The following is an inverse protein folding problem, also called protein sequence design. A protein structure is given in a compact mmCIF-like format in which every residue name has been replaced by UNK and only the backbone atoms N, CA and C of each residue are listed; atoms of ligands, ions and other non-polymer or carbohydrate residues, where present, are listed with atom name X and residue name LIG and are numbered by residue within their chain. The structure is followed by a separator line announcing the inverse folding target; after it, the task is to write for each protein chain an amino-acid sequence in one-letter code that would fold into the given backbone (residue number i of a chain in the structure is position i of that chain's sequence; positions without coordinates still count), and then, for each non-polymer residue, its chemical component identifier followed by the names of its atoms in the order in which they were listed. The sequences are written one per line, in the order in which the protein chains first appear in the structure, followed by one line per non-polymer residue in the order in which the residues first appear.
data_IF_158412247256
#
_entry.id   IF_158412247256
#
_cell.length_a   1.000
_cell.length_b   1.000
_cell.length_c   1.000
_cell.angle_alpha   90.00
_cell.angle_beta   90.00
_cell.angle_gamma   90.00
#
_symmetry.space_group_name_H-M   'P 1'
#
loop_
_entity.id
_entity.type
_entity.pdbx_description
1 polymer ?
#
# COMPACT_ATOMS: atom_id res chain seq x y z
N UNK A 1 10.55 49.16 57.10
CA UNK A 1 10.65 50.74 56.16
C UNK A 1 12.36 50.57 55.47
N UNK A 2 12.12 50.32 54.36
CA UNK A 2 12.68 51.57 53.17
C UNK A 2 12.29 50.88 51.96
N UNK A 3 11.44 51.55 51.55
CA UNK A 3 11.34 52.97 50.70
C UNK A 3 11.56 51.72 49.17
N UNK A 4 10.70 51.97 48.23
CA UNK A 4 10.39 52.54 46.60
C UNK A 4 9.69 52.07 46.03
N UNK A 5 8.76 53.17 45.49
CA UNK A 5 7.54 52.87 44.23
C UNK A 5 8.54 54.16 43.08
N UNK A 6 7.95 54.37 42.10
CA UNK A 6 6.60 53.45 41.01
C UNK A 6 7.15 53.41 39.92
N UNK A 7 6.22 53.81 38.47
CA UNK A 7 5.14 52.77 37.94
C UNK A 7 5.15 52.48 36.98
N UNK A 8 4.36 51.65 36.63
CA UNK A 8 3.75 51.20 35.31
C UNK A 8 4.07 51.76 33.83
N UNK A 9 4.26 50.47 33.21
CA UNK A 9 3.97 50.85 31.45
C UNK A 9 2.87 49.88 31.24
N UNK A 10 2.04 50.52 30.57
CA UNK A 10 1.16 50.55 29.70
C UNK A 10 1.39 50.01 28.15
N UNK A 11 0.64 48.99 27.69
CA UNK A 11 0.81 48.30 26.14
C UNK A 11 -0.39 49.21 25.25
N UNK A 12 -0.09 49.89 24.60
CA UNK A 12 -0.81 50.26 23.61
C UNK A 12 -1.79 49.27 22.66
N UNK A 13 -2.83 49.70 22.30
CA UNK A 13 -3.50 49.25 21.24
C UNK A 13 -4.21 50.04 20.57
N UNK A 14 -3.74 49.80 19.29
CA UNK A 14 -4.67 50.57 18.44
C UNK A 14 -5.54 49.32 17.30
N UNK A 15 -6.93 49.73 17.43
CA UNK A 15 -7.84 48.94 16.29
C UNK A 15 -8.16 49.80 15.51
N UNK A 16 -8.76 49.43 13.93
CA UNK A 16 -9.44 48.87 13.46
C UNK A 16 -9.73 48.66 11.52
N UNK A 17 -10.52 47.77 12.00
CA UNK A 17 -10.70 47.13 9.88
C UNK A 17 -10.10 47.39 9.05
N UNK A 18 -10.02 46.57 7.89
CA UNK A 18 -10.16 46.42 6.78
C UNK A 18 -10.89 45.31 6.34
N UNK A 19 -12.43 44.96 6.10
CA UNK A 19 -12.51 43.84 4.64
C UNK A 19 -13.54 44.75 3.96
N UNK A 20 -14.00 44.14 3.06
CA UNK A 20 -13.53 42.63 2.19
C UNK A 20 -12.93 42.53 1.04
N UNK A 21 -12.48 42.12 0.29
CA UNK A 21 -12.89 41.62 -1.13
C UNK A 21 -12.52 39.77 -1.33
N UNK A 22 -13.98 39.43 -1.71
CA UNK A 22 -14.36 38.41 -1.98
C UNK A 22 -13.12 37.79 -2.98
N UNK A 23 -12.68 36.58 -3.26
CA UNK A 23 -11.53 35.91 -4.33
C UNK A 23 -11.60 34.79 -3.79
N UNK A 24 -12.50 33.52 -4.69
CA UNK A 24 -12.57 32.37 -4.92
C UNK A 24 -12.46 31.77 -3.91
N UNK A 25 -14.02 31.01 -3.71
CA UNK A 25 -14.04 29.05 -2.91
C UNK A 25 -12.31 28.70 -3.44
N UNK A 26 -11.55 28.69 -2.02
CA UNK A 26 -10.68 27.35 -1.76
C UNK A 26 -10.75 26.11 -2.53
N UNK A 27 -10.76 25.63 -4.29
CA UNK A 27 -10.36 24.83 -4.29
C UNK A 27 -10.46 23.65 -3.34
N UNK A 28 -11.61 23.25 -3.09
CA UNK A 28 -11.69 21.99 -2.81
C UNK A 28 -10.16 20.70 -2.42
N UNK A 29 -9.97 20.51 -0.95
CA UNK A 29 -8.68 19.74 -1.31
C UNK A 29 -9.38 18.34 -2.21
N UNK A 30 -8.36 18.33 -3.65
CA UNK A 30 -8.75 16.79 -3.95
C UNK A 30 -8.57 16.15 -3.22
N UNK A 31 -9.40 14.97 -3.20
CA UNK A 31 -9.08 14.15 -1.64
C UNK A 31 -7.12 13.75 -2.02
N UNK A 32 -6.64 13.68 -0.87
CA UNK A 32 -5.10 12.79 -1.38
C UNK A 32 -5.47 11.73 -2.36
N UNK A 33 -4.83 11.15 -3.02
CA UNK A 33 -4.92 9.74 -3.66
C UNK A 33 -4.26 9.04 -2.64
N UNK A 34 -4.98 7.85 -2.54
CA UNK A 34 -3.89 6.89 -1.86
C UNK A 34 -2.98 6.46 -2.20
N UNK A 35 -1.82 6.16 -1.10
CA UNK A 35 -0.53 5.54 -1.58
C UNK A 35 -0.77 4.41 -2.37
N UNK A 36 0.52 4.88 -3.55
CA UNK A 36 0.66 3.86 -4.21
C UNK A 36 0.64 1.89 -4.27
N UNK A 37 1.03 1.70 -2.54
CA UNK A 37 0.78 0.19 -2.44
C UNK A 37 -1.03 0.07 -2.05
N UNK A 38 -1.66 0.95 -1.55
CA UNK A 38 -3.20 0.82 -1.41
C UNK A 38 -3.67 1.03 -2.36
N UNK A 39 -3.68 1.82 -3.47
CA UNK A 39 -3.87 1.27 -5.18
C UNK A 39 -4.03 -0.10 -5.51
N UNK A 40 -2.44 -0.34 -5.55
CA UNK A 40 -2.42 -1.58 -5.77
C UNK A 40 -3.21 -2.65 -5.19
N UNK A 41 -3.30 -2.89 -4.09
CA UNK A 41 -4.57 -3.39 -3.68
C UNK A 41 -5.86 -3.80 -3.89
N UNK A 42 -6.54 -2.07 -4.02
CA UNK A 42 -7.64 -1.92 -5.17
C UNK A 42 -7.76 -2.56 -6.44
N UNK A 43 -6.64 -2.26 -7.36
CA UNK A 43 -6.58 -2.66 -8.24
C UNK A 43 -6.37 -4.32 -8.38
N UNK A 44 -6.16 -4.86 -7.77
CA UNK A 44 -5.71 -6.15 -7.75
C UNK A 44 -7.06 -7.23 -7.09
N UNK A 45 -8.11 -5.96 -6.38
CA UNK A 45 -9.30 -6.43 -5.75
C UNK A 45 -10.24 -6.29 -7.02
N UNK A 46 -10.31 -5.18 -8.06
CA UNK A 46 -10.41 -5.65 -9.05
C UNK A 46 -10.16 -6.44 -10.10
N UNK A 47 -8.60 -6.96 -10.18
CA UNK A 47 -8.80 -7.81 -11.11
C UNK A 47 -8.84 -9.40 -10.53
N UNK A 48 -8.70 -9.12 -9.55
CA UNK A 48 -9.38 -11.03 -8.65
C UNK A 48 -9.96 -10.60 -7.56
N UNK A 49 -11.26 -10.69 -7.70
CA UNK A 49 -12.17 -10.22 -6.95
C UNK A 49 -12.33 -11.52 -5.36
N UNK A 50 -11.67 -12.61 -6.10
CA UNK A 50 -11.81 -13.47 -4.95
C UNK A 50 -10.92 -13.39 -3.61
N UNK A 51 -10.17 -12.24 -4.05
CA UNK A 51 -9.54 -11.95 -2.54
C UNK A 51 -10.34 -11.00 -1.83
N UNK A 52 -11.53 -10.55 -1.71
CA UNK A 52 -12.03 -9.49 -1.22
C UNK A 52 -12.73 -10.27 0.21
N UNK A 53 -12.78 -11.16 0.05
CA UNK A 53 -13.14 -11.94 1.71
C UNK A 53 -11.91 -11.78 2.66
N UNK A 54 -10.68 -11.93 2.18
CA UNK A 54 -9.04 -11.27 2.75
C UNK A 54 -9.14 -10.11 2.97
N UNK A 55 -9.70 -9.43 1.97
CA UNK A 55 -9.21 -8.10 2.04
C UNK A 55 -10.24 -7.41 3.56
N UNK A 56 -11.51 -7.87 3.61
CA UNK A 56 -12.31 -7.45 4.66
C UNK A 56 -11.95 -7.56 6.13
N UNK A 57 -11.68 -8.94 5.83
CA UNK A 57 -11.14 -9.47 7.52
C UNK A 57 -9.74 -8.53 7.18
N UNK A 58 -9.01 -7.92 6.45
CA UNK A 58 -7.68 -7.36 6.95
C UNK A 58 -7.77 -6.71 7.37
N UNK A 59 -8.54 -5.67 6.54
CA UNK A 59 -9.30 -3.98 6.96
C UNK A 59 -9.95 -4.15 8.80
N UNK A 60 -11.07 -5.20 8.52
CA UNK A 60 -11.22 -4.79 9.82
C UNK A 60 -10.32 -5.79 11.45
N UNK A 61 -9.10 -6.05 11.02
CA UNK A 61 -8.52 -6.67 12.19
C UNK A 61 -7.35 -5.59 12.59
N UNK A 62 -6.78 -4.73 10.90
CA UNK A 62 -5.53 -3.91 10.96
C UNK A 62 -6.06 -2.41 11.22
N UNK A 63 -7.83 -1.99 11.14
CA UNK A 63 -7.89 -0.52 10.81
C UNK A 63 -7.93 0.22 9.83
N UNK A 64 -7.57 -0.51 8.92
CA UNK A 64 -7.13 0.25 7.39
C UNK A 64 -6.33 -0.94 7.10
N UNK A 65 -5.93 -0.36 5.35
CA UNK A 65 -5.43 -1.50 4.57
C UNK A 65 -3.60 -1.49 4.59
N UNK A 66 -2.79 -2.20 5.28
CA UNK A 66 -1.78 -2.09 5.69
C UNK A 66 -0.61 -3.09 4.13
N UNK A 67 -0.63 -2.58 2.93
CA UNK A 67 -0.22 -3.29 1.59
C UNK A 67 0.62 -4.63 2.14
N UNK A 68 1.64 -4.12 2.29
CA UNK A 68 2.34 -5.08 3.02
C UNK A 68 1.55 -6.08 3.56
N UNK A 69 1.17 -6.34 4.78
CA UNK A 69 0.62 -7.25 5.43
C UNK A 69 -0.76 -7.61 4.82
N UNK A 70 -1.16 -7.34 3.87
CA UNK A 70 -2.43 -7.98 3.03
C UNK A 70 -1.58 -8.94 1.85
N UNK A 71 -0.81 -8.52 1.71
CA UNK A 71 0.20 -9.06 0.79
C UNK A 71 0.44 -10.28 0.85
N UNK A 72 0.98 -10.78 2.20
CA UNK A 72 1.17 -11.99 3.09
C UNK A 72 -0.04 -12.67 2.54
N UNK A 73 -2.06 -12.31 3.22
CA UNK A 73 -3.03 -13.56 2.57
C UNK A 73 -3.23 -13.47 1.25
N UNK A 74 -2.35 -12.82 0.02
CA UNK A 74 -2.66 -12.83 -1.19
C UNK A 74 -1.55 -13.72 -1.44
N UNK A 75 -0.24 -14.24 -0.67
CA UNK A 75 0.73 -15.13 -1.30
C UNK A 75 0.10 -16.44 -0.60
N UNK A 76 -0.54 -16.61 0.48
CA UNK A 76 -1.50 -17.74 0.74
C UNK A 76 -2.58 -18.17 -0.29
N UNK A 77 -3.16 -17.20 -0.54
CA UNK A 77 -3.82 -17.71 -1.13
C UNK A 77 -3.74 -18.32 -2.74
N UNK A 78 -3.16 -17.49 -3.07
CA UNK A 78 -2.00 -17.83 -4.70
C UNK A 78 -1.76 -19.26 -4.52
N UNK A 79 -1.14 -19.20 -3.29
CA UNK A 79 0.02 -20.61 -3.52
C UNK A 79 -1.26 -21.82 -3.15
N UNK A 80 -2.04 -21.96 -2.11
CA UNK A 80 -3.32 -22.61 -2.15
C UNK A 80 -4.31 -23.03 -3.61
N UNK A 81 -4.47 -21.78 -4.14
CA UNK A 81 -4.97 -22.20 -5.57
C UNK A 81 -3.86 -22.85 -6.25
N UNK A 82 -3.18 -22.84 -6.22
CA UNK A 82 -1.73 -23.07 -7.32
C UNK A 82 -1.80 -24.72 -6.73
N UNK A 83 -1.83 -25.45 -5.43
CA UNK A 83 -1.57 -26.37 -5.08
C UNK A 83 -3.19 -27.17 -5.83
N UNK A 84 -4.24 -26.56 -5.44
CA UNK A 84 -5.20 -27.04 -5.36
C UNK A 84 -5.83 -27.45 -6.67
N UNK A 85 -4.98 -26.50 -8.26
CA UNK A 85 -5.31 -25.75 -9.18
C UNK A 85 -6.83 -25.19 -9.25
N UNK A 86 -7.22 -24.99 -7.94
CA UNK A 86 -8.44 -23.85 -7.92
C UNK A 86 -8.89 -22.50 -8.40
N UNK A 87 -9.93 -22.44 -9.01
CA UNK A 87 -10.25 -21.30 -9.68
C UNK A 87 -10.44 -20.39 -8.76
N UNK A 88 -10.94 -19.99 -7.61
CA UNK A 88 -10.86 -18.93 -6.69
C UNK A 88 -9.90 -19.05 -5.48
N UNK A 89 -9.41 -18.40 -5.47
CA UNK A 89 -8.59 -17.06 -5.98
C UNK A 89 -7.52 -17.65 -7.37
N UNK A 90 -7.98 -17.20 -8.77
CA UNK A 90 -7.24 -17.50 -9.52
C UNK A 90 -5.57 -17.53 -9.64
N UNK A 91 -4.83 -18.51 -9.56
CA UNK A 91 -3.65 -18.16 -9.19
C UNK A 91 -2.70 -17.66 -10.30
N UNK A 92 -3.19 -17.64 -11.70
CA UNK A 92 -2.65 -17.42 -12.78
C UNK A 92 -2.81 -15.76 -12.81
N UNK A 93 -4.46 -15.56 -13.09
CA UNK A 93 -4.44 -13.89 -13.19
C UNK A 93 -4.14 -13.28 -12.03
N UNK A 94 -3.58 -13.52 -10.90
CA UNK A 94 -2.85 -13.32 -10.25
C UNK A 94 -1.67 -12.77 -10.08
N UNK A 95 -0.65 -13.95 -10.74
CA UNK A 95 0.57 -13.76 -11.14
C UNK A 95 0.69 -12.30 -12.48
N UNK A 96 -0.56 -12.92 -13.53
CA UNK A 96 -0.45 -11.69 -14.49
C UNK A 96 -0.36 -10.19 -14.22
N UNK A 97 -1.63 -9.97 -13.51
CA UNK A 97 -1.89 -9.10 -12.65
C UNK A 97 -0.26 -8.10 -12.68
N UNK A 98 0.29 -9.28 -11.49
CA UNK A 98 1.40 -8.97 -10.74
C UNK A 98 2.62 -8.26 -11.62
N UNK A 99 3.02 -9.49 -13.07
CA UNK A 99 4.05 -9.28 -13.66
C UNK A 99 3.69 -8.00 -14.15
N UNK A 100 2.19 -7.48 -14.69
CA UNK A 100 2.03 -6.24 -15.25
C UNK A 100 2.25 -5.41 -14.76
N UNK A 101 2.16 -4.86 -13.43
CA UNK A 101 2.47 -4.23 -12.49
C UNK A 101 3.73 -3.90 -12.27
N UNK A 102 4.25 -4.87 -12.47
CA UNK A 102 6.28 -4.93 -11.96
C UNK A 102 6.84 -4.22 -13.45
N UNK A 103 5.91 -4.68 -14.07
CA UNK A 103 6.24 -4.43 -15.92
C UNK A 103 6.70 -2.60 -15.93
N UNK A 104 5.38 -1.99 -15.37
CA UNK A 104 5.31 -0.31 -15.47
C UNK A 104 6.38 0.22 -14.69
N UNK A 105 7.29 -0.71 -13.60
CA UNK A 105 8.57 0.38 -13.38
C UNK A 105 8.17 1.13 -11.84
N UNK A 106 7.46 1.07 -11.07
CA UNK A 106 6.95 2.10 -10.18
C UNK A 106 7.57 1.62 -8.79
N UNK A 107 8.21 2.73 -8.39
CA UNK A 107 9.44 1.99 -7.70
C UNK A 107 8.32 1.38 -5.92
N UNK A 108 7.52 2.14 -5.65
CA UNK A 108 6.93 2.10 -4.54
C UNK A 108 5.84 0.67 -4.67
N UNK A 109 5.11 0.42 -5.94
CA UNK A 109 4.70 -0.98 -6.34
C UNK A 109 5.59 -1.97 -6.25
N UNK A 110 6.55 -1.63 -6.67
CA UNK A 110 7.69 -2.48 -6.96
C UNK A 110 8.44 -3.32 -5.33
N UNK A 111 8.25 -2.44 -4.63
CA UNK A 111 8.76 -2.67 -3.46
C UNK A 111 7.69 -3.39 -2.90
N UNK A 112 6.02 -2.96 -2.43
CA UNK A 112 5.73 -3.89 -1.97
C UNK A 112 5.55 -5.42 -2.88
N UNK A 113 5.40 -5.58 -4.20
CA UNK A 113 5.46 -6.83 -4.73
C UNK A 113 6.70 -7.53 -4.21
N UNK A 114 8.20 -7.20 -4.35
CA UNK A 114 9.18 -7.73 -4.37
C UNK A 114 9.57 -8.34 -2.99
N UNK A 115 9.09 -6.84 -1.59
CA UNK A 115 8.88 -7.73 -0.30
C UNK A 115 7.90 -8.60 0.17
N UNK A 116 6.46 -8.32 -0.31
CA UNK A 116 5.89 -9.10 0.53
C UNK A 116 4.79 -9.80 -0.36
N UNK A 117 5.44 -10.27 -1.79
CA UNK A 117 5.04 -11.19 -2.82
C UNK A 117 5.61 -12.18 -2.90
N UNK A 118 7.14 -11.52 -3.49
CA UNK A 118 8.25 -12.55 -3.97
C UNK A 118 9.13 -12.66 -3.30
N UNK A 119 9.09 -11.73 -1.66
CA UNK A 119 9.66 -12.77 -0.84
C UNK A 119 9.15 -12.83 0.03
N UNK A 120 7.90 -13.45 -0.02
CA UNK A 120 7.22 -14.92 0.94
C UNK A 120 6.95 -15.89 0.31
N UNK A 121 7.14 -16.08 -1.13
CA UNK A 121 7.05 -17.27 -1.34
C UNK A 121 7.80 -18.78 -0.91
N UNK A 122 7.25 -19.66 -1.13
CA UNK A 122 7.90 -20.79 -0.62
C UNK A 122 9.02 -20.89 -0.74
N UNK A 123 10.07 -21.45 0.45
CA UNK A 123 11.25 -22.21 -0.23
C UNK A 123 11.45 -23.42 -0.81
N UNK A 124 12.59 -23.50 -1.72
CA UNK A 124 12.52 -24.90 -2.55
C UNK A 124 11.95 -26.62 -1.79
N UNK A 125 11.91 -26.75 -0.58
CA UNK A 125 11.54 -27.71 0.19
C UNK A 125 10.32 -27.61 0.60
N UNK A 126 9.04 -26.20 0.56
CA UNK A 126 8.05 -26.01 0.99
C UNK A 126 7.27 -26.54 -0.09
N UNK A 127 5.57 -26.56 0.24
CA UNK A 127 4.43 -27.30 -0.75
C UNK A 127 4.65 -25.87 -1.27
N UNK A 128 4.04 -25.89 -2.84
CA UNK A 128 3.78 -24.65 -3.41
C UNK A 128 4.98 -24.26 -4.21
N UNK A 129 6.57 -24.25 -3.71
CA UNK A 129 7.30 -23.75 -4.19
C UNK A 129 7.44 -23.68 -6.10
N UNK A 130 7.09 -24.80 -6.80
CA UNK A 130 6.20 -24.94 -8.34
C UNK A 130 6.17 -23.35 -8.72
N UNK A 131 4.98 -22.58 -8.00
CA UNK A 131 4.70 -21.68 -8.29
C UNK A 131 6.06 -20.07 -8.60
N UNK A 132 7.06 -20.64 -8.80
CA UNK A 132 8.08 -19.85 -8.90
C UNK A 132 8.44 -19.80 -10.00
N UNK A 133 8.77 -21.37 -10.61
CA UNK A 133 8.37 -21.55 -12.29
C UNK A 133 7.54 -20.81 -13.22
N UNK A 134 6.45 -20.97 -12.61
CA UNK A 134 5.18 -19.90 -13.20
C UNK A 134 5.44 -18.38 -13.55
N UNK A 135 6.56 -17.77 -13.07
CA UNK A 135 6.49 -15.63 -12.47
C UNK A 135 6.67 -15.55 -14.09
N UNK A 136 6.26 -14.41 -14.49
CA UNK A 136 6.52 -14.04 -15.60
C UNK A 136 7.94 -13.47 -15.65
N UNK A 137 8.77 -13.02 -16.88
CA UNK A 137 10.10 -12.98 -16.93
C UNK A 137 10.85 -11.76 -15.53
N UNK A 138 9.64 -10.12 -15.95
CA UNK A 138 10.27 -9.38 -15.04
C UNK A 138 9.64 -9.85 -13.73
N UNK A 139 8.97 -10.47 -12.76
CA UNK A 139 9.01 -11.11 -11.35
C UNK A 139 10.42 -12.15 -11.13
N UNK A 140 10.12 -12.97 -12.40
CA UNK A 140 11.73 -14.00 -12.07
C UNK A 140 12.77 -13.20 -12.08
N UNK A 141 13.12 -12.29 -13.02
CA UNK A 141 14.37 -11.66 -12.88
C UNK A 141 14.71 -10.55 -11.77
N UNK A 142 13.14 -10.38 -10.67
CA UNK A 142 13.57 -9.52 -9.40
C UNK A 142 13.13 -10.42 -8.71
N UNK A 143 13.13 -11.72 -8.65
CA UNK A 143 12.67 -12.82 -7.30
C UNK A 143 14.46 -13.22 -7.68
N UNK A 144 15.31 -13.18 -8.65
CA UNK A 144 16.49 -14.17 -8.65
C UNK A 144 17.51 -12.94 -8.07
N UNK A 145 17.21 -11.93 -7.82
CA UNK A 145 18.15 -10.65 -7.15
C UNK A 145 17.78 -10.57 -5.81
N UNK A 146 16.91 -11.09 -5.55
CA UNK A 146 16.48 -11.09 -3.99
C UNK A 146 16.78 -12.77 -3.16
N UNK A 147 16.56 -13.60 -4.15
CA UNK A 147 16.83 -15.06 -3.75
C UNK A 147 17.59 -15.89 -5.21
N UNK A 148 18.59 -15.77 -4.79
CA UNK A 148 19.43 -16.43 -5.48
C UNK A 148 19.91 -17.68 -5.70
N UNK A 149 19.38 -18.54 -4.72
CA UNK A 149 19.12 -19.83 -4.28
C UNK A 149 17.65 -20.77 -4.57
N UNK A 150 16.66 -20.09 -4.83
CA UNK A 150 15.10 -19.91 -4.64
C UNK A 150 15.05 -20.23 -3.27
#
# INVERSE_FOLDING_TARGET
MQHTSPPTNTPTIPATSTVPATSAPSATPLTPADPPGVQLVHDLLLHVPAFRGAYESHVFRQGGVLPHVFFWDVVQGTVRSFLADDAAPDWRRTLDFLEERSSRGDSDVDEVIVTSFLGDLPSPQEPGHGIVRQLGPVMSAKFLRIRPGG
#
